data_IF_293862282394
#
_entry.id   IF_293862282394
#
_cell.length_a   1.000
_cell.length_b   1.000
_cell.length_c   1.000
_cell.angle_alpha   90.00
_cell.angle_beta   90.00
_cell.angle_gamma   90.00
#
_symmetry.space_group_name_H-M   'P 1'
#
loop_
_entity.id
_entity.type
_entity.pdbx_description
1 polymer ?
#
# COMPACT_ATOMS: atom_id res chain seq x y z
N UNK A 1 19.54 20.16 -2.20
CA UNK A 1 19.11 19.11 -0.73
C UNK A 1 18.36 18.09 -1.64
N UNK A 2 18.53 16.97 -1.74
CA UNK A 2 17.65 15.69 -1.88
C UNK A 2 16.16 16.02 -0.88
N UNK A 3 16.45 15.87 0.13
CA UNK A 3 15.39 16.26 1.21
C UNK A 3 13.99 17.22 1.12
N UNK A 4 15.12 18.62 0.59
CA UNK A 4 14.09 19.78 0.40
C UNK A 4 13.18 19.64 -1.00
N UNK A 5 14.06 19.31 -1.75
CA UNK A 5 13.54 18.63 -3.07
C UNK A 5 12.20 17.37 -3.12
N UNK A 6 12.25 16.59 -2.22
CA UNK A 6 11.07 15.56 -1.78
C UNK A 6 9.91 16.19 -1.33
N UNK A 7 10.04 16.87 -0.44
CA UNK A 7 9.15 18.04 0.44
C UNK A 7 8.59 18.61 -0.55
N UNK A 8 9.17 19.39 -1.63
CA UNK A 8 8.86 20.27 -2.41
C UNK A 8 7.87 19.80 -3.71
N UNK A 9 8.17 18.66 -3.77
CA UNK A 9 7.67 17.58 -4.71
C UNK A 9 5.74 16.99 -3.78
N UNK A 10 5.64 16.97 -2.91
CA UNK A 10 4.63 16.57 -1.82
C UNK A 10 5.20 15.04 -1.42
N UNK A 11 6.15 14.96 -1.22
CA UNK A 11 7.08 13.87 -0.30
C UNK A 11 6.53 13.73 1.17
N UNK A 12 5.67 13.33 1.80
CA UNK A 12 5.54 13.40 3.21
C UNK A 12 6.87 13.09 4.15
N UNK A 13 7.32 13.53 5.16
CA UNK A 13 8.29 13.55 6.01
C UNK A 13 8.30 11.93 6.59
N UNK A 14 7.29 11.55 6.89
CA UNK A 14 6.50 10.07 7.25
C UNK A 14 7.28 9.34 6.62
N UNK A 15 6.47 9.46 4.88
CA UNK A 15 7.07 8.43 4.02
C UNK A 15 8.27 8.33 3.54
N UNK A 16 9.21 9.20 3.72
CA UNK A 16 10.58 9.30 3.13
C UNK A 16 10.87 8.69 4.37
N UNK A 17 10.40 9.08 5.53
CA UNK A 17 11.52 8.10 6.88
C UNK A 17 11.44 6.57 6.23
N UNK A 18 10.01 6.15 6.11
CA UNK A 18 9.63 4.79 5.59
C UNK A 18 10.62 4.20 4.39
N UNK A 19 10.45 4.98 3.09
CA UNK A 19 11.20 3.90 2.40
C UNK A 19 13.15 4.44 2.86
N UNK A 20 13.59 5.25 3.63
CA UNK A 20 15.02 5.47 3.72
C UNK A 20 15.34 3.87 4.81
N UNK A 21 14.17 3.76 5.49
CA UNK A 21 14.76 2.54 6.16
C UNK A 21 14.19 1.31 5.90
N UNK A 22 13.59 1.15 5.05
CA UNK A 22 12.83 -0.14 4.86
C UNK A 22 12.89 -0.06 2.86
N UNK A 23 13.21 0.73 1.58
CA UNK A 23 13.28 0.52 0.58
C UNK A 23 15.02 1.36 0.08
N UNK A 24 14.75 1.98 -0.78
CA UNK A 24 15.64 2.72 -1.19
C UNK A 24 16.04 3.69 -2.27
N UNK A 25 16.79 5.13 -2.15
CA UNK A 25 16.63 6.45 -2.83
C UNK A 25 18.39 5.99 -3.57
N UNK A 26 18.36 6.11 -4.98
CA UNK A 26 19.20 5.87 -6.02
C UNK A 26 18.96 7.23 -6.69
N UNK A 27 20.16 7.51 -7.26
CA UNK A 27 20.63 8.86 -7.72
C UNK A 27 21.64 8.24 -8.57
N UNK A 28 20.54 8.60 -10.20
CA UNK A 28 21.43 7.78 -11.22
C UNK A 28 21.81 6.61 -11.44
N UNK A 29 21.34 5.73 -10.63
CA UNK A 29 21.33 4.32 -10.11
C UNK A 29 21.95 3.59 -9.45
N UNK A 30 22.62 4.67 -8.52
CA UNK A 30 23.44 4.70 -7.10
C UNK A 30 22.86 4.89 -5.71
N UNK A 31 22.82 3.99 -4.62
CA UNK A 31 22.09 4.20 -3.48
C UNK A 31 22.46 5.39 -2.79
N UNK A 32 22.16 6.08 -2.53
CA UNK A 32 22.53 7.93 -2.20
C UNK A 32 21.82 7.63 -0.82
N UNK A 33 22.30 8.80 0.52
CA UNK A 33 21.25 9.11 1.48
C UNK A 33 20.54 10.69 1.38
N UNK A 34 19.77 10.43 2.22
CA UNK A 34 18.44 11.92 1.90
C UNK A 34 19.22 13.28 1.89
N UNK A 35 20.31 13.46 2.64
CA UNK A 35 21.28 14.48 2.80
C UNK A 35 21.96 14.84 1.29
N UNK A 36 22.29 13.61 0.69
CA UNK A 36 22.50 14.28 -1.03
C UNK A 36 22.04 15.45 -1.91
N UNK A 37 23.17 16.21 -2.53
CA UNK A 37 22.79 17.32 -2.88
C UNK A 37 22.57 16.70 -4.10
N UNK A 38 21.53 16.92 -4.57
CA UNK A 38 21.04 16.93 -6.18
C UNK A 38 21.41 17.97 -7.22
N UNK A 39 22.11 17.35 -8.20
CA UNK A 39 22.44 18.32 -9.32
C UNK A 39 21.07 19.11 -10.32
N UNK A 40 20.74 19.65 -11.33
CA UNK A 40 20.38 19.33 -12.17
C UNK A 40 20.79 18.44 -13.57
N UNK A 41 19.71 18.25 -14.27
CA UNK A 41 19.72 16.62 -14.55
C UNK A 41 20.12 15.05 -14.39
N UNK A 42 20.03 15.06 -12.68
CA UNK A 42 19.58 14.23 -11.99
C UNK A 42 18.61 13.28 -11.82
N UNK A 43 18.90 11.70 -12.41
CA UNK A 43 17.21 10.88 -12.05
C UNK A 43 17.37 10.27 -10.56
N UNK A 44 16.65 10.86 -9.70
CA UNK A 44 16.18 10.54 -8.38
C UNK A 44 15.13 9.54 -8.43
N UNK A 45 15.44 7.98 -8.20
CA UNK A 45 14.72 6.80 -8.06
C UNK A 45 14.62 6.78 -6.63
N UNK A 46 13.06 6.40 -6.42
CA UNK A 46 12.32 5.93 -4.82
C UNK A 46 11.96 4.83 -5.28
N UNK A 47 12.50 3.54 -4.55
CA UNK A 47 12.36 2.44 -4.26
C UNK A 47 11.18 2.24 -3.47
N UNK A 48 9.82 1.75 -3.42
CA UNK A 48 9.46 1.83 -2.29
C UNK A 48 8.86 0.40 -1.92
N UNK A 49 9.30 -0.29 -0.89
CA UNK A 49 9.36 -1.86 0.32
C UNK A 49 7.94 -1.58 0.00
N UNK A 50 7.30 -2.99 -0.47
CA UNK A 50 6.23 -3.97 -0.17
C UNK A 50 5.91 -3.29 1.32
N UNK A 51 4.72 -2.90 1.35
CA UNK A 51 3.46 -2.80 2.79
C UNK A 51 3.47 -3.80 3.45
N UNK A 52 4.69 -5.30 3.23
CA UNK A 52 4.15 -6.20 4.50
C UNK A 52 2.88 -7.03 4.46
N UNK A 53 3.53 -8.36 5.43
CA UNK A 53 2.09 -8.64 5.95
C UNK A 53 1.50 -8.48 7.14
N UNK A 54 1.72 -7.33 7.90
CA UNK A 54 1.41 -6.34 8.86
C UNK A 54 0.06 -5.85 8.97
N UNK A 55 -0.78 -6.67 8.41
CA UNK A 55 -2.40 -6.15 8.80
C UNK A 55 -2.85 -7.40 9.92
N UNK A 56 -3.85 -6.79 10.87
CA UNK A 56 -3.72 -7.96 11.92
C UNK A 56 -5.79 -8.42 11.31
N UNK A 57 -6.19 -8.38 9.67
CA UNK A 57 -7.00 -8.58 9.57
C UNK A 57 -6.97 -10.12 8.92
N UNK A 58 -7.74 -10.80 9.42
CA UNK A 58 -7.91 -12.26 9.97
C UNK A 58 -8.30 -12.31 7.74
N UNK A 59 -7.71 -13.50 7.51
CA UNK A 59 -8.16 -13.55 5.89
C UNK A 59 -9.31 -14.79 5.68
N UNK A 60 -10.28 -14.43 4.77
CA UNK A 60 -11.75 -15.41 4.53
C UNK A 60 -11.21 -15.85 3.47
N UNK A 61 -11.89 -16.95 3.41
CA UNK A 61 -12.03 -18.52 2.26
C UNK A 61 -13.31 -17.73 1.53
N UNK A 62 -13.99 -16.69 1.78
CA UNK A 62 -15.07 -16.35 1.29
C UNK A 62 -14.76 -15.35 -0.01
N UNK A 63 -15.32 -15.60 -1.68
CA UNK A 63 -14.52 -15.48 -2.46
C UNK A 63 -15.77 -13.82 -2.65
N UNK A 64 -14.60 -13.10 -3.72
CA UNK A 64 -15.10 -12.15 -4.06
C UNK A 64 -15.60 -11.37 -5.28
N UNK A 65 -16.61 -10.94 -5.74
CA UNK A 65 -17.27 -11.03 -6.90
C UNK A 65 -16.33 -9.19 -7.45
N UNK A 66 -14.77 -9.37 -8.68
CA UNK A 66 -14.38 -8.41 -8.67
C UNK A 66 -14.98 -8.03 -10.03
N UNK A 67 -15.21 -6.89 -10.04
CA UNK A 67 -15.17 -5.68 -11.31
C UNK A 67 -14.70 -5.06 -12.15
N UNK A 68 -13.73 -4.87 -11.52
CA UNK A 68 -12.25 -4.26 -11.99
C UNK A 68 -10.93 -4.32 -11.36
N UNK A 69 -10.01 -4.77 -11.60
CA UNK A 69 -8.71 -5.03 -10.70
C UNK A 69 -7.38 -4.22 -11.66
N UNK A 70 -6.73 -3.24 -11.24
CA UNK A 70 -5.27 -3.55 -11.53
C UNK A 70 -4.18 -3.30 -10.16
N UNK A 71 -3.27 -2.81 -10.74
CA UNK A 71 -1.92 -2.65 -9.82
C UNK A 71 -2.12 -1.84 -8.98
N UNK A 72 -2.89 -0.89 -8.95
CA UNK A 72 -3.21 -0.11 -7.85
C UNK A 72 -5.11 -0.05 -7.43
N UNK A 73 -5.95 -0.51 -8.21
CA UNK A 73 -7.24 -0.16 -7.60
C UNK A 73 -7.87 -1.88 -8.03
N UNK A 74 -8.68 -2.06 -6.52
CA UNK A 74 -9.98 -3.31 -6.95
C UNK A 74 -11.09 -2.95 -6.25
N UNK A 75 -11.84 -2.77 -7.42
CA UNK A 75 -13.00 -2.58 -7.32
C UNK A 75 -14.26 -4.08 -7.59
N UNK A 76 -14.71 -4.11 -5.99
CA UNK A 76 -15.70 -5.30 -5.84
C UNK A 76 -17.06 -4.86 -5.56
N UNK A 77 -17.63 -6.09 -5.98
CA UNK A 77 -19.30 -5.77 -5.84
C UNK A 77 -19.55 -6.29 -4.49
N UNK A 78 -19.96 -5.41 -3.45
CA UNK A 78 -20.25 -5.79 -2.09
C UNK A 78 -21.83 -6.33 -1.81
N UNK A 79 -21.87 -7.39 -1.50
CA UNK A 79 -23.02 -8.10 -1.28
C UNK A 79 -23.85 -7.78 -0.06
N UNK A 80 -25.36 -7.32 -0.25
CA UNK A 80 -26.17 -6.81 1.11
C UNK A 80 -25.57 -7.11 2.09
N UNK A 81 -25.08 -6.45 2.83
CA UNK A 81 -25.81 -6.81 4.45
C UNK A 81 -23.85 -7.30 5.19
N UNK A 82 -23.08 -6.87 4.12
CA UNK A 82 -21.69 -7.57 4.68
C UNK A 82 -21.12 -6.46 4.68
N UNK A 83 -20.20 -6.15 5.60
CA UNK A 83 -19.60 -4.77 6.48
C UNK A 83 -18.51 -4.79 5.74
N UNK A 84 -18.14 -3.30 5.43
CA UNK A 84 -16.34 -3.04 4.24
C UNK A 84 -15.68 -3.33 5.26
N UNK A 85 -15.20 -3.11 6.57
CA UNK A 85 -14.14 -2.80 7.69
C UNK A 85 -14.66 -4.21 8.87
N UNK A 86 -14.05 -4.70 9.39
CA UNK A 86 -13.96 -5.58 10.16
C UNK A 86 -14.63 -4.63 11.62
N UNK A 87 -15.25 -5.29 12.31
CA UNK A 87 -15.53 -4.73 13.63
C UNK A 87 -15.42 -5.67 14.96
N UNK A 88 -15.37 -5.18 15.55
CA UNK A 88 -14.64 -5.98 17.10
C UNK A 88 -15.98 -7.03 17.74
N UNK A 89 -17.30 -7.09 16.92
CA UNK A 89 -18.19 -7.94 17.51
C UNK A 89 -18.49 -9.42 15.86
N UNK A 90 -17.74 -8.38 14.93
CA UNK A 90 -17.41 -9.63 13.85
C UNK A 90 -16.08 -9.17 12.79
N UNK A 91 -15.07 -9.45 13.93
CA UNK A 91 -13.83 -9.51 13.28
C UNK A 91 -12.85 -10.08 11.76
N UNK A 92 -13.68 -11.13 11.07
CA UNK A 92 -13.65 -12.17 9.84
C UNK A 92 -15.05 -12.27 9.00
N UNK A 93 -16.24 -11.36 9.53
CA UNK A 93 -16.97 -11.64 8.48
C UNK A 93 -17.00 -10.12 7.25
N UNK A 94 -15.82 -8.87 7.05
CA UNK A 94 -16.13 -7.96 6.36
C UNK A 94 -15.21 -8.23 5.17
N UNK A 95 -15.64 -7.60 4.17
CA UNK A 95 -14.92 -7.41 2.76
C UNK A 95 -13.18 -7.27 2.93
N UNK A 96 -13.45 -6.72 4.29
CA UNK A 96 -11.28 -6.60 4.12
C UNK A 96 -10.55 -7.86 4.04
N UNK A 97 -11.65 -8.47 5.15
CA UNK A 97 -11.04 -10.30 5.43
C UNK A 97 -11.43 -10.96 3.90
N UNK A 98 -12.50 -11.10 3.18
CA UNK A 98 -12.14 -11.17 2.03
C UNK A 98 -11.15 -11.06 0.90
N UNK A 99 -11.06 -9.92 1.05
CA UNK A 99 -9.87 -9.15 -0.03
C UNK A 99 -8.75 -9.97 0.64
N UNK A 100 -8.13 -9.87 2.21
CA UNK A 100 -7.00 -10.27 2.30
C UNK A 100 -7.05 -11.71 1.94
N UNK A 101 -8.14 -12.90 2.10
CA UNK A 101 -8.05 -13.68 1.72
C UNK A 101 -7.78 -14.12 -0.10
N UNK A 102 -8.14 -13.26 -0.66
CA UNK A 102 -7.79 -12.99 -1.99
C UNK A 102 -6.13 -12.65 -2.26
N UNK A 103 -6.03 -11.79 -1.94
CA UNK A 103 -4.12 -11.28 -2.01
C UNK A 103 -3.56 -11.90 -1.35
N UNK A 104 -3.76 -13.19 -0.06
CA UNK A 104 -3.25 -14.06 0.31
C UNK A 104 -2.67 -15.54 -0.95
N UNK A 105 -4.34 -15.61 -1.58
CA UNK A 105 -4.19 -16.77 -2.35
C UNK A 105 -3.50 -16.61 -4.05
N UNK A 106 -3.63 -15.11 -4.09
CA UNK A 106 -2.76 -14.60 -5.41
C UNK A 106 -1.38 -14.37 -5.17
N UNK A 107 -0.37 -14.47 -3.47
CA UNK A 107 0.65 -14.31 -3.63
C UNK A 107 1.13 -12.70 -3.59
N UNK A 108 0.54 -12.37 -3.63
CA UNK A 108 0.61 -10.72 -3.47
C UNK A 108 1.88 -10.02 -2.90
N UNK A 109 2.72 -9.19 -2.95
CA UNK A 109 3.78 -8.79 -1.85
C UNK A 109 3.00 -7.81 -0.94
N UNK A 110 2.61 -7.27 -1.81
CA UNK A 110 1.43 -5.98 -0.41
C UNK A 110 0.38 -7.05 -0.17
N UNK A 111 0.09 -6.79 1.15
CA UNK A 111 -0.69 -7.48 1.92
C UNK A 111 -1.88 -7.01 2.77
N UNK A 112 -1.60 -5.07 2.49
CA UNK A 112 -2.53 -4.55 3.21
C UNK A 112 -3.69 -3.71 2.37
N UNK A 113 -4.56 -3.65 2.88
CA UNK A 113 -5.75 -3.60 2.20
C UNK A 113 -5.84 -1.97 2.64
N UNK A 114 -6.52 -0.79 1.37
CA UNK A 114 -7.07 0.20 1.92
C UNK A 114 -8.41 0.74 1.22
N UNK A 115 -9.00 0.33 2.29
CA UNK A 115 -10.56 0.90 2.18
C UNK A 115 -10.59 2.31 1.76
N UNK A 116 -10.92 2.76 0.51
CA UNK A 116 -10.86 4.20 -0.14
C UNK A 116 -12.67 4.94 0.20
N UNK A 117 -13.48 4.11 -0.01
CA UNK A 117 -14.89 4.28 0.32
C UNK A 117 -15.65 3.49 1.38
N UNK A 118 -16.75 3.36 1.50
CA UNK A 118 -17.75 2.80 2.48
C UNK A 118 -18.85 2.33 2.10
N UNK A 119 -19.77 1.42 1.47
CA UNK A 119 -21.09 1.04 0.95
C UNK A 119 -21.81 0.32 2.44
N UNK A 120 -22.94 1.19 3.08
CA UNK A 120 -23.66 0.47 4.58
C UNK A 120 -24.36 -0.48 4.03
#
# INVERSE_FOLDING_TARGET
>A
MMRSFLQEVGISRTFLAHVKTHGDLLVNGRHEIVLKTLQPGDVLTMVIPPSGEHETVIPSEVPIDILYEDDYLLIINKPVGTASIPSKLHPDHSMANRVKGYYKRRGYADQITHVVTRLD
#
